data_IF_100019805271
#
_entry.id   IF_100019805271
#
_cell.length_a   1.000
_cell.length_b   1.000
_cell.length_c   1.000
_cell.angle_alpha   90.00
_cell.angle_beta   90.00
_cell.angle_gamma   90.00
#
_symmetry.space_group_name_H-M   'P 1'
#
loop_
_entity.id
_entity.type
_entity.pdbx_description
1 polymer ?
#
# COMPACT_ATOMS: atom_id res chain seq x y z
N UNK A 1 -4.53 -15.53 20.12
CA UNK A 1 -2.99 -15.58 20.69
C UNK A 1 -2.13 -15.48 19.48
N UNK A 2 -0.69 -14.96 19.32
CA UNK A 2 0.15 -15.17 18.43
C UNK A 2 -0.17 -16.22 17.48
N UNK A 3 0.55 -17.40 18.53
CA UNK A 3 0.93 -18.68 18.51
C UNK A 3 -0.46 -19.21 17.72
N UNK A 4 -1.89 -19.44 17.85
CA UNK A 4 -3.10 -19.28 17.00
C UNK A 4 -2.76 -19.11 15.87
N UNK A 5 -2.30 -17.85 15.27
CA UNK A 5 -2.35 -17.25 14.35
C UNK A 5 -0.92 -17.86 13.16
N UNK A 6 0.06 -18.07 13.88
CA UNK A 6 1.20 -18.47 13.60
C UNK A 6 1.13 -20.76 13.14
N UNK A 7 0.06 -20.62 13.92
CA UNK A 7 -0.20 -22.13 13.65
C UNK A 7 -1.75 -22.17 12.13
N UNK A 8 -2.24 -21.22 12.51
CA UNK A 8 -3.02 -20.76 11.56
C UNK A 8 -2.47 -20.37 9.93
N UNK A 9 -1.38 -19.63 9.90
CA UNK A 9 -0.97 -19.36 8.56
C UNK A 9 0.01 -20.57 8.04
N UNK A 10 0.70 -21.41 8.82
CA UNK A 10 1.31 -22.47 8.61
C UNK A 10 0.25 -23.57 8.11
N UNK A 11 -0.74 -24.03 8.81
CA UNK A 11 -2.00 -24.63 8.16
C UNK A 11 -2.26 -24.31 7.00
N UNK A 12 -2.75 -23.07 6.75
CA UNK A 12 -3.59 -22.59 5.89
C UNK A 12 -2.47 -22.49 4.39
N UNK A 13 -0.61 -22.19 4.44
CA UNK A 13 -0.32 -22.04 3.72
C UNK A 13 0.66 -23.60 2.98
N UNK A 14 0.58 -24.52 3.51
CA UNK A 14 1.29 -25.44 3.49
C UNK A 14 0.56 -26.00 2.57
N UNK A 15 -0.33 -26.20 1.89
CA UNK A 15 -1.23 -26.63 0.45
C UNK A 15 -1.00 -25.90 -0.33
N UNK A 16 -0.50 -24.50 -0.33
CA UNK A 16 -0.65 -23.93 -0.94
C UNK A 16 0.82 -23.71 -1.64
N UNK A 17 2.10 -24.01 -0.56
CA UNK A 17 3.43 -24.41 -1.16
C UNK A 17 3.58 -25.16 -1.53
N UNK A 18 2.68 -26.81 -1.20
CA UNK A 18 2.83 -27.87 -2.16
C UNK A 18 2.83 -27.54 -3.52
N UNK A 19 1.29 -26.72 -4.00
CA UNK A 19 0.95 -26.82 -5.32
C UNK A 19 1.43 -25.32 -5.98
N UNK A 20 2.12 -24.82 -5.54
CA UNK A 20 3.12 -23.38 -6.12
C UNK A 20 4.82 -24.50 -6.31
N UNK A 21 4.99 -25.12 -5.62
CA UNK A 21 6.29 -26.12 -6.07
C UNK A 21 6.05 -27.43 -7.01
N UNK A 22 4.74 -27.79 -7.15
CA UNK A 22 4.75 -28.50 -8.42
C UNK A 22 4.28 -28.37 -9.51
N UNK A 23 3.76 -26.88 -9.42
CA UNK A 23 4.04 -25.76 -10.76
C UNK A 23 5.34 -25.27 -11.11
N UNK A 24 6.59 -25.64 -10.18
CA UNK A 24 7.79 -24.82 -10.31
C UNK A 24 7.86 -23.74 -10.31
N UNK A 25 7.45 -23.06 -9.77
CA UNK A 25 7.07 -21.51 -9.23
C UNK A 25 8.38 -21.20 -8.03
N UNK A 26 9.20 -20.41 -8.58
CA UNK A 26 9.87 -19.80 -7.41
C UNK A 26 9.39 -18.56 -6.51
N UNK A 27 8.97 -19.10 -4.85
CA UNK A 27 8.30 -17.96 -4.45
C UNK A 27 8.79 -17.67 -3.00
N UNK A 28 8.10 -16.81 -1.97
CA UNK A 28 8.20 -16.79 -0.61
C UNK A 28 6.87 -16.13 -0.71
N UNK A 29 6.11 -16.75 0.58
CA UNK A 29 4.89 -16.53 1.19
C UNK A 29 5.25 -15.80 2.96
N UNK A 30 4.69 -14.79 2.81
CA UNK A 30 4.87 -14.16 4.24
C UNK A 30 2.88 -13.51 4.46
N UNK A 31 3.69 -13.30 6.19
CA UNK A 31 2.31 -12.84 6.75
C UNK A 31 2.08 -11.47 7.20
N UNK A 32 0.83 -10.83 6.91
CA UNK A 32 0.61 -9.33 7.49
C UNK A 32 -0.22 -9.12 8.18
N UNK A 33 -0.28 -9.01 9.50
CA UNK A 33 -1.39 -8.83 10.48
C UNK A 33 -1.50 -7.60 10.84
N UNK A 34 -2.80 -6.88 10.56
CA UNK A 34 -2.78 -5.85 10.56
C UNK A 34 -3.00 -5.40 11.99
N UNK A 35 -2.51 -4.00 12.23
CA UNK A 35 -2.57 -3.41 13.84
C UNK A 35 -3.62 -3.28 14.29
N UNK A 36 -3.48 -3.45 15.52
CA UNK A 36 -4.62 -3.59 16.62
C UNK A 36 -5.41 -2.19 16.15
N UNK A 37 -4.97 -1.09 15.90
CA UNK A 37 -5.30 0.39 15.84
C UNK A 37 -6.01 -0.03 14.52
N UNK A 38 -5.50 -0.60 13.68
CA UNK A 38 -6.34 -0.60 11.79
C UNK A 38 -7.83 -1.06 12.32
N UNK A 39 -7.72 -2.49 12.86
CA UNK A 39 -8.94 -3.08 13.29
C UNK A 39 -10.17 -2.36 13.65
N UNK A 40 -9.69 -1.65 14.76
CA UNK A 40 -10.12 -0.53 15.73
C UNK A 40 -10.91 0.42 15.04
N UNK A 41 -10.22 0.66 13.79
CA UNK A 41 -10.54 2.17 13.07
C UNK A 41 -11.55 1.37 12.24
N UNK A 42 -11.22 0.04 11.72
CA UNK A 42 -12.58 -0.50 10.41
C UNK A 42 -13.57 -0.79 11.57
N UNK A 43 -13.78 -1.27 12.73
CA UNK A 43 -14.60 -1.31 13.68
C UNK A 43 -15.76 -0.14 13.68
N UNK A 44 -14.90 0.71 13.92
CA UNK A 44 -15.45 2.33 14.43
C UNK A 44 -16.34 2.75 12.81
N UNK A 45 -15.23 2.93 12.09
CA UNK A 45 -15.76 3.60 10.28
C UNK A 45 -17.09 2.39 9.99
N UNK A 46 -16.72 1.40 9.76
CA UNK A 46 -17.86 0.55 9.37
C UNK A 46 -18.87 0.14 10.39
N UNK A 47 -19.11 0.39 11.92
CA UNK A 47 -20.08 0.26 12.90
C UNK A 47 -19.97 -1.97 12.82
N UNK A 48 -18.95 -2.26 12.57
CA UNK A 48 -19.12 -3.95 12.83
C UNK A 48 -18.50 -4.25 13.72
N UNK A 49 -19.00 -5.38 14.02
CA UNK A 49 -18.32 -5.77 15.20
C UNK A 49 -17.03 -7.15 14.77
N UNK A 50 -15.97 -6.95 15.93
CA UNK A 50 -14.50 -7.55 15.33
C UNK A 50 -14.64 -9.30 14.41
N UNK A 51 -15.78 -9.83 14.85
CA UNK A 51 -16.23 -11.11 14.37
C UNK A 51 -16.69 -11.13 12.47
N UNK A 52 -17.13 -9.90 11.90
CA UNK A 52 -17.00 -9.61 10.66
C UNK A 52 -15.65 -9.01 10.18
N UNK A 53 -14.80 -8.93 10.95
CA UNK A 53 -13.80 -8.54 10.40
C UNK A 53 -12.70 -9.22 9.68
N UNK A 54 -12.82 -9.76 8.59
CA UNK A 54 -12.17 -11.23 7.96
C UNK A 54 -11.10 -10.81 7.49
N UNK A 55 -9.82 -9.94 7.71
CA UNK A 55 -9.01 -9.63 7.30
C UNK A 55 -8.45 -9.58 8.34
N UNK A 56 -8.07 -9.99 9.58
CA UNK A 56 -6.73 -9.96 10.34
C UNK A 56 -5.77 -10.26 9.93
N UNK A 57 -5.64 -11.50 8.96
CA UNK A 57 -4.55 -12.16 8.89
C UNK A 57 -4.46 -12.36 7.15
N UNK A 58 -3.71 -11.57 6.62
CA UNK A 58 -3.32 -11.19 5.33
C UNK A 58 -1.73 -12.22 4.94
N UNK A 59 -1.91 -12.42 3.83
CA UNK A 59 -1.14 -13.98 3.01
C UNK A 59 -0.07 -13.27 1.82
N UNK A 60 0.56 -13.11 1.61
CA UNK A 60 1.31 -11.98 0.44
C UNK A 60 1.83 -13.24 -0.20
N UNK A 61 1.66 -13.72 -1.08
CA UNK A 61 2.23 -14.79 -1.87
C UNK A 61 3.21 -13.52 -3.43
N UNK A 62 4.32 -14.03 -2.67
CA UNK A 62 5.65 -13.33 -3.53
C UNK A 62 6.31 -14.10 -4.58
N UNK A 63 6.21 -14.23 -6.29
CA UNK A 63 6.96 -15.11 -6.90
C UNK A 63 7.80 -14.19 -7.86
N UNK A 64 8.75 -15.12 -7.97
CA UNK A 64 9.51 -14.76 -9.25
C UNK A 64 9.25 -15.42 -10.74
N UNK A 65 8.48 -13.96 -11.53
CA UNK A 65 8.34 -14.32 -12.57
C UNK A 65 9.45 -15.17 -13.72
N UNK A 66 8.76 -15.88 -14.34
CA UNK A 66 9.12 -16.70 -15.46
C UNK A 66 9.71 -16.15 -16.60
N UNK A 67 10.67 -16.39 -17.44
CA UNK A 67 11.06 -15.58 -18.58
C UNK A 67 9.89 -15.71 -19.80
N UNK A 68 9.42 -16.90 -19.57
CA UNK A 68 8.54 -17.70 -20.63
C UNK A 68 7.02 -17.03 -20.58
N UNK A 69 6.58 -16.52 -19.64
CA UNK A 69 5.27 -15.88 -19.54
C UNK A 69 5.16 -14.60 -19.05
N UNK A 70 3.95 -13.87 -18.96
CA UNK A 70 3.26 -12.93 -18.90
C UNK A 70 3.26 -12.72 -17.31
N UNK A 71 3.89 -11.78 -16.88
CA UNK A 71 3.82 -11.53 -14.99
C UNK A 71 2.63 -11.67 -14.87
N UNK A 72 1.34 -11.11 -15.82
CA UNK A 72 0.25 -11.17 -15.27
C UNK A 72 -0.54 -12.68 -15.16
N UNK A 73 -0.14 -13.06 -16.43
CA UNK A 73 -0.87 -14.64 -16.48
C UNK A 73 -0.15 -15.54 -15.76
N UNK A 74 0.86 -15.63 -14.64
CA UNK A 74 1.22 -15.69 -13.69
C UNK A 74 0.77 -16.17 -12.56
N UNK A 75 0.26 -14.30 -12.31
CA UNK A 75 -0.80 -14.57 -11.22
C UNK A 75 -1.77 -14.70 -11.29
N UNK A 76 -2.34 -14.77 -12.24
CA UNK A 76 -3.69 -15.74 -12.65
C UNK A 76 -4.28 -16.88 -12.54
N UNK A 77 -2.64 -17.50 -12.90
CA UNK A 77 -2.58 -19.11 -12.98
C UNK A 77 -2.34 -19.09 -11.32
N UNK A 78 -1.62 -18.90 -10.51
CA UNK A 78 -1.72 -18.82 -9.16
C UNK A 78 -2.82 -18.89 -8.54
N UNK A 79 -3.58 -17.73 -8.87
CA UNK A 79 -4.94 -17.44 -8.40
C UNK A 79 -6.19 -18.52 -8.52
N UNK A 80 -6.13 -18.77 -9.51
CA UNK A 80 -6.75 -20.51 -10.08
C UNK A 80 -6.23 -21.60 -9.10
N UNK A 81 -5.11 -22.05 -9.01
CA UNK A 81 -4.54 -22.70 -8.97
C UNK A 81 -4.58 -22.95 -6.93
N UNK A 82 -4.59 -21.62 -6.46
CA UNK A 82 -4.77 -21.84 -5.24
C UNK A 82 -6.80 -21.97 -4.87
N UNK A 83 -7.50 -21.62 -5.54
CA UNK A 83 -8.90 -21.58 -5.46
C UNK A 83 -9.47 -22.63 -5.86
N UNK A 84 -8.62 -23.98 -6.44
CA UNK A 84 -8.99 -25.46 -6.50
C UNK A 84 -8.81 -25.47 -4.76
N UNK A 85 -7.78 -25.13 -3.89
CA UNK A 85 -7.79 -25.72 -2.66
C UNK A 85 -8.60 -24.70 -1.72
N UNK A 86 -8.79 -23.72 -2.19
CA UNK A 86 -9.76 -23.29 -0.97
C UNK A 86 -10.76 -22.25 -2.26
N UNK A 87 -12.41 -21.91 -1.06
CA UNK A 87 -13.25 -21.30 -1.91
C UNK A 87 -13.13 -20.04 -1.59
N UNK A 88 -12.63 -19.22 -3.04
CA UNK A 88 -13.09 -18.10 -3.19
C UNK A 88 -14.58 -17.75 -2.62
N UNK A 89 -14.12 -15.68 -1.80
CA UNK A 89 -15.34 -15.12 -1.64
C UNK A 89 -15.78 -14.59 -2.86
N UNK A 90 -16.62 -14.60 -3.58
CA UNK A 90 -17.35 -14.62 -5.33
C UNK A 90 -17.21 -12.74 -5.12
N UNK A 91 -17.62 -12.16 -4.20
CA UNK A 91 -17.48 -10.32 -4.22
C UNK A 91 -16.34 -9.92 -4.07
N UNK A 92 -15.18 -10.52 -3.51
CA UNK A 92 -13.78 -9.84 -3.09
C UNK A 92 -12.41 -10.37 -4.15
N UNK A 93 -12.93 -10.62 -5.22
CA UNK A 93 -11.69 -10.57 -6.14
C UNK A 93 -11.28 -8.82 -6.56
N UNK A 94 -10.10 -8.62 -6.64
CA UNK A 94 -9.86 -7.17 -6.98
C UNK A 94 -8.30 -7.49 -7.92
N UNK A 95 -8.59 -7.08 -9.23
CA UNK A 95 -7.83 -7.34 -9.75
C UNK A 95 -7.20 -5.96 -10.07
N UNK A 96 -5.68 -5.71 -9.14
CA UNK A 96 -4.86 -4.36 -9.64
C UNK A 96 -3.41 -5.13 -10.39
N UNK A 97 -3.73 -5.95 -10.87
CA UNK A 97 -2.43 -6.66 -12.11
C UNK A 97 -3.00 -6.03 -13.27
N UNK A 98 -4.47 -6.25 -13.87
CA UNK A 98 -4.83 -5.65 -15.32
C UNK A 98 -4.80 -4.25 -15.02
N UNK A 99 -5.45 -3.88 -14.16
CA UNK A 99 -6.16 -2.77 -13.89
C UNK A 99 -5.06 -1.86 -12.68
N UNK A 100 -3.76 -1.45 -12.75
CA UNK A 100 -3.21 -0.56 -11.56
C UNK A 100 -3.65 0.51 -11.36
N UNK A 101 -3.30 0.96 -9.74
CA UNK A 101 -3.60 1.78 -9.20
C UNK A 101 -2.73 2.44 -9.58
N UNK A 102 -3.54 4.13 -9.35
CA UNK A 102 -2.91 5.16 -10.02
C UNK A 102 -1.43 5.62 -10.06
N UNK A 103 -1.17 5.04 -8.49
CA UNK A 103 0.23 4.95 -7.83
C UNK A 103 1.12 4.07 -8.14
N UNK A 104 0.58 3.18 -9.40
CA UNK A 104 1.62 1.95 -9.94
C UNK A 104 1.28 0.79 -8.80
N UNK A 105 -0.07 0.79 -7.70
CA UNK A 105 0.29 -0.41 -7.30
C UNK A 105 -0.76 -1.81 -8.14
N UNK A 106 0.42 -2.33 -8.49
CA UNK A 106 -0.28 -3.62 -8.89
C UNK A 106 -0.35 -4.96 -7.76
N UNK A 107 -1.47 -6.18 -7.68
CA UNK A 107 -1.22 -7.22 -6.72
C UNK A 107 -2.61 -7.85 -7.48
N UNK A 108 -2.76 -8.76 -7.32
CA UNK A 108 -4.19 -10.01 -6.80
C UNK A 108 -4.73 -9.92 -5.78
N UNK A 109 -5.66 -9.33 -5.32
CA UNK A 109 -6.40 -9.58 -4.25
C UNK A 109 -7.34 -10.61 -4.22
N UNK A 110 -7.08 -11.90 -3.36
CA UNK A 110 -8.64 -12.27 -3.43
C UNK A 110 -8.58 -12.91 -1.86
N UNK A 111 -9.93 -13.62 -1.43
CA UNK A 111 -10.14 -13.71 -0.27
C UNK A 111 -10.80 -15.09 -0.07
N UNK A 112 -10.13 -16.34 0.64
CA UNK A 112 -10.32 -17.42 0.84
C UNK A 112 -10.48 -17.92 2.14
N UNK A 113 -12.00 -18.83 2.05
CA UNK A 113 -12.26 -19.82 3.06
C UNK A 113 -11.23 -21.03 3.56
N UNK A 114 -10.51 -20.53 4.60
CA UNK A 114 -9.66 -21.48 5.45
C UNK A 114 -10.30 -23.04 5.90
N UNK A 115 -9.74 -24.01 6.19
CA UNK A 115 -10.40 -24.88 6.89
C UNK A 115 -11.00 -24.66 8.37
N UNK A 116 -10.53 -23.92 8.74
CA UNK A 116 -11.36 -23.29 10.02
C UNK A 116 -12.45 -22.48 10.43
N UNK A 117 -12.59 -22.39 8.68
CA UNK A 117 -14.17 -21.20 8.37
C UNK A 117 -13.67 -19.97 8.73
N UNK A 118 -12.54 -19.23 8.07
CA UNK A 118 -12.13 -18.24 8.28
C UNK A 118 -12.12 -17.75 7.01
N UNK A 119 -12.46 -16.04 6.70
CA UNK A 119 -11.82 -16.11 5.86
C UNK A 119 -10.65 -15.06 5.81
N UNK A 120 -9.30 -15.58 4.62
CA UNK A 120 -8.00 -15.09 4.95
C UNK A 120 -7.87 -14.16 3.47
N UNK A 121 -7.35 -13.18 3.33
CA UNK A 121 -6.96 -12.17 2.06
C UNK A 121 -5.49 -12.97 1.84
N UNK A 122 -5.77 -12.76 0.46
CA UNK A 122 -4.30 -13.51 -0.27
C UNK A 122 -4.03 -12.69 -1.21
N UNK A 123 -2.89 -11.73 -0.95
CA UNK A 123 -2.35 -10.83 -2.01
C UNK A 123 -1.50 -11.54 -2.86
N UNK A 124 -1.21 -11.81 -4.65
CA UNK A 124 -0.70 -12.43 -4.80
C UNK A 124 0.49 -11.09 -5.67
N UNK A 125 1.25 -11.07 -6.29
CA UNK A 125 2.21 -10.42 -6.38
C UNK A 125 3.81 -10.82 -7.08
N UNK A 126 4.02 -10.29 -7.77
CA UNK A 126 5.51 -10.73 -8.58
C UNK A 126 6.98 -9.87 -7.80
N UNK A 127 7.81 -10.28 -7.64
CA UNK A 127 8.80 -9.49 -7.00
C UNK A 127 9.18 -8.15 -7.48
N UNK A 128 8.90 -7.77 -8.93
CA UNK A 128 8.41 -6.38 -9.07
C UNK A 128 7.50 -5.37 -8.77
N UNK A 129 5.99 -6.09 -8.20
CA UNK A 129 4.71 -5.32 -7.81
C UNK A 129 4.81 -5.08 -6.32
N UNK A 130 6.10 -6.15 -5.61
CA UNK A 130 6.02 -5.92 -4.41
C UNK A 130 6.95 -4.89 -4.00
N UNK A 131 7.90 -5.03 -5.21
CA UNK A 131 8.73 -3.60 -4.85
C UNK A 131 8.42 -2.60 -4.99
N UNK A 132 7.23 -2.32 -5.98
CA UNK A 132 6.42 -1.53 -6.33
C UNK A 132 5.67 -1.23 -4.83
N UNK A 133 5.16 -2.17 -4.21
CA UNK A 133 4.24 -2.13 -3.27
C UNK A 133 4.85 -1.34 -1.45
N UNK A 134 6.25 -1.68 -1.52
CA UNK A 134 6.95 -1.95 -0.34
C UNK A 134 7.97 0.09 -0.53
N UNK A 135 8.37 -0.21 -1.66
CA UNK A 135 9.02 1.02 -2.23
C UNK A 135 8.35 2.23 -2.59
N UNK A 136 7.26 2.37 -3.15
CA UNK A 136 6.41 2.93 -4.20
C UNK A 136 6.95 3.61 -4.98
N UNK A 137 6.10 4.65 -5.76
CA UNK A 137 6.06 5.32 -6.80
C UNK A 137 7.49 5.53 -7.50
N UNK A 138 8.45 5.78 -6.68
CA UNK A 138 10.04 5.42 -6.89
C UNK A 138 10.53 4.10 -7.37
N UNK A 139 9.49 3.36 -7.16
CA UNK A 139 10.20 1.99 -7.44
C UNK A 139 9.93 1.11 -9.13
N UNK A 140 8.16 2.17 -9.09
CA UNK A 140 7.69 1.96 -10.68
C UNK A 140 8.73 2.90 -11.54
N UNK A 141 9.21 3.40 -11.03
CA UNK A 141 10.06 4.47 -12.20
C UNK A 141 11.59 3.44 -12.39
N UNK A 142 12.44 2.95 -11.26
CA UNK A 142 13.19 1.95 -11.43
C UNK A 142 13.00 0.85 -12.63
N UNK A 143 11.99 0.33 -12.89
CA UNK A 143 11.86 -0.57 -13.97
C UNK A 143 11.17 -0.19 -15.22
N UNK A 144 11.15 1.52 -15.72
CA UNK A 144 10.50 1.83 -17.35
C UNK A 144 12.00 2.66 -16.97
N UNK A 145 12.02 2.92 -18.57
CA UNK A 145 13.48 3.37 -19.32
C UNK A 145 13.66 4.74 -19.13
N UNK A 146 13.06 5.01 -17.84
CA UNK A 146 13.07 6.53 -17.19
C UNK A 146 12.64 7.92 -17.35
N UNK A 147 12.16 8.77 -16.69
CA UNK A 147 11.22 9.53 -16.60
C UNK A 147 10.55 10.09 -17.85
N UNK A 148 8.97 9.80 -18.70
CA UNK A 148 9.47 10.28 -19.51
C UNK A 148 7.99 11.53 -19.48
N UNK A 149 8.09 12.37 -20.46
CA UNK A 149 6.62 13.20 -20.28
C UNK A 149 5.22 13.01 -19.43
N UNK A 150 5.24 11.43 -19.99
CA UNK A 150 3.99 10.99 -19.48
C UNK A 150 3.92 10.44 -18.23
N UNK A 151 5.12 10.48 -17.61
CA UNK A 151 5.28 10.03 -16.21
C UNK A 151 4.86 11.37 -15.13
N UNK A 152 5.28 12.97 -15.88
CA UNK A 152 4.96 13.46 -14.69
C UNK A 152 3.52 13.77 -14.66
N UNK A 153 2.57 13.37 -15.88
CA UNK A 153 1.35 13.66 -16.01
C UNK A 153 0.89 12.18 -15.08
N UNK A 154 1.35 11.06 -14.83
CA UNK A 154 1.41 9.92 -13.95
C UNK A 154 1.36 10.37 -12.61
N UNK A 155 2.45 11.43 -12.02
CA UNK A 155 2.81 11.49 -10.61
C UNK A 155 1.87 12.23 -10.16
N UNK A 156 0.89 13.86 -11.33
CA UNK A 156 -0.03 14.41 -11.01
C UNK A 156 -1.52 13.83 -11.15
N UNK A 157 -1.58 12.74 -11.35
CA UNK A 157 -2.65 11.62 -11.09
C UNK A 157 -2.11 10.90 -10.11
N UNK A 158 -1.56 10.34 -9.60
CA UNK A 158 -0.81 10.07 -8.51
C UNK A 158 -1.28 11.02 -7.06
N UNK A 159 -0.41 12.10 -7.10
CA UNK A 159 -1.19 12.92 -6.44
C UNK A 159 -2.33 13.50 -6.14
N UNK A 160 -3.38 13.71 -6.66
CA UNK A 160 -4.43 13.59 -6.82
C UNK A 160 -5.17 12.93 -6.33
N UNK A 161 -4.85 11.01 -6.98
CA UNK A 161 -5.76 10.20 -6.19
C UNK A 161 -5.33 10.03 -4.68
N UNK A 162 -3.68 10.82 -4.04
CA UNK A 162 -3.56 10.55 -3.07
C UNK A 162 -4.43 11.95 -1.95
N UNK A 163 -4.89 13.05 -2.67
CA UNK A 163 -5.99 13.76 -2.20
C UNK A 163 -7.13 13.41 -2.02
N UNK A 164 -7.93 12.40 -2.55
CA UNK A 164 -9.31 12.19 -2.90
C UNK A 164 -9.27 11.26 -1.63
N UNK A 165 -8.27 10.41 -1.23
CA UNK A 165 -8.31 9.53 -0.63
C UNK A 165 -8.17 10.17 0.77
N UNK A 166 -7.43 11.28 0.96
CA UNK A 166 -7.35 11.94 2.47
C UNK A 166 -8.64 12.64 2.65
N UNK A 167 -9.09 13.23 1.30
CA UNK A 167 -10.10 13.87 1.63
C UNK A 167 -11.76 12.98 1.84
N UNK A 168 -11.56 11.86 1.56
CA UNK A 168 -12.83 10.83 1.91
C UNK A 168 -11.93 9.35 2.54
N UNK A 169 -12.30 9.70 3.96
CA UNK A 169 -11.26 8.25 5.40
C UNK A 169 -12.14 7.30 4.57
N UNK A 170 -12.41 6.24 3.85
CA UNK A 170 -12.34 5.12 3.76
C UNK A 170 -11.46 4.64 4.34
N UNK A 171 -12.35 2.88 5.14
CA UNK A 171 -10.82 2.05 5.50
C UNK A 171 -9.65 1.52 4.73
N UNK A 172 -10.13 1.34 3.54
CA UNK A 172 -9.17 0.88 2.69
C UNK A 172 -7.47 2.11 1.92
N UNK A 173 -8.13 3.58 2.39
CA UNK A 173 -7.09 4.25 2.19
C UNK A 173 -6.57 4.38 3.43
N UNK A 174 -5.96 4.10 4.74
CA UNK A 174 -5.02 3.36 5.68
C UNK A 174 -4.42 2.87 5.59
N UNK A 175 -4.46 1.39 5.01
CA UNK A 175 -3.43 0.47 4.17
C UNK A 175 -2.92 1.17 2.98
N UNK A 176 -3.57 2.03 2.52
CA UNK A 176 -2.84 2.76 1.24
C UNK A 176 -1.65 3.70 2.20
N UNK A 177 -2.37 4.75 2.81
CA UNK A 177 -1.43 5.50 3.76
C UNK A 177 -0.07 4.83 4.39
N UNK A 178 -0.46 4.16 4.85
CA UNK A 178 1.32 2.72 5.17
C UNK A 178 1.56 2.40 4.20
N UNK A 179 1.26 2.68 2.94
CA UNK A 179 1.92 2.46 1.40
C UNK A 179 2.47 4.08 1.08
N UNK A 180 2.05 5.09 1.84
CA UNK A 180 2.43 6.60 1.16
C UNK A 180 3.41 7.10 2.01
N UNK A 181 3.53 6.57 3.28
CA UNK A 181 4.90 6.68 3.63
C UNK A 181 5.87 6.52 2.90
N UNK A 182 5.92 6.36 1.56
CA UNK A 182 7.06 6.48 0.89
C UNK A 182 7.66 7.41 0.45
N UNK A 183 9.14 7.75 0.93
CA UNK A 183 9.65 8.59 -0.08
C UNK A 183 9.74 8.72 -1.81
N UNK A 184 8.52 8.87 -2.49
CA UNK A 184 8.84 9.44 -3.54
C UNK A 184 10.10 9.51 -4.63
N UNK A 185 10.51 10.31 -3.38
CA UNK A 185 12.62 10.42 -3.91
C UNK A 185 12.79 10.85 -2.88
N UNK A 186 13.93 10.08 -2.50
CA UNK A 186 15.11 9.80 -1.74
C UNK A 186 15.69 11.59 -0.86
N UNK A 187 15.14 12.51 -1.66
CA UNK A 187 15.52 13.76 -1.76
C UNK A 187 14.09 14.88 -1.80
N UNK A 188 13.53 14.34 -1.78
CA UNK A 188 12.36 15.23 -1.67
C UNK A 188 10.85 14.53 -0.10
N UNK A 189 10.35 15.81 0.15
CA UNK A 189 9.09 15.23 0.52
C UNK A 189 7.29 15.88 0.21
N UNK A 190 6.18 15.95 0.66
CA UNK A 190 5.29 15.97 0.19
C UNK A 190 4.50 17.00 1.05
N UNK A 191 4.07 17.71 1.58
CA UNK A 191 3.27 18.71 2.21
C UNK A 191 2.10 19.23 1.79
N UNK A 192 1.30 19.14 2.27
CA UNK A 192 -0.34 19.03 2.33
C UNK A 192 -0.43 21.24 3.49
N UNK A 193 -0.82 21.80 2.45
CA UNK A 193 -1.37 22.99 3.23
C UNK A 193 -2.85 23.03 3.81
N UNK A 194 -3.53 23.96 4.47
CA UNK A 194 -4.07 23.60 5.11
C UNK A 194 -5.65 23.79 4.17
N UNK A 195 -5.60 24.16 2.78
CA UNK A 195 -6.54 24.22 1.60
C UNK A 195 -6.25 23.00 0.86
N UNK A 196 -5.31 21.89 0.96
CA UNK A 196 -5.33 20.55 0.58
C UNK A 196 -4.70 20.66 -0.75
N UNK A 197 -3.97 21.66 -1.02
CA UNK A 197 -2.85 21.77 -2.04
C UNK A 197 -1.43 20.75 -1.49
N UNK A 198 -1.17 20.12 -2.63
CA UNK A 198 -0.09 19.59 -2.05
C UNK A 198 1.63 20.70 -2.80
N UNK A 199 2.55 20.76 -2.06
CA UNK A 199 3.92 20.83 -2.26
C UNK A 199 5.06 20.04 -2.29
N UNK A 200 5.55 19.84 -3.26
CA UNK A 200 6.67 19.00 -3.09
C UNK A 200 8.28 20.15 -2.75
N UNK A 201 8.68 19.53 -1.80
CA UNK A 201 9.98 20.45 -0.92
C UNK A 201 11.19 19.37 -0.60
N UNK A 202 12.11 19.79 -0.61
CA UNK A 202 13.44 18.90 -0.16
C UNK A 202 13.64 18.25 1.41
N UNK A 203 14.20 16.89 1.37
CA UNK A 203 14.18 16.37 2.63
C UNK A 203 15.05 16.93 3.41
N UNK A 204 14.41 17.30 4.91
CA UNK A 204 14.99 17.75 5.94
C UNK A 204 14.26 19.30 5.65
N UNK A 205 13.81 20.22 4.75
CA UNK A 205 13.20 21.20 5.04
C UNK A 205 12.55 21.44 6.32
N UNK A 206 13.03 22.52 6.36
CA UNK A 206 12.17 22.84 7.82
C UNK A 206 10.24 23.65 7.66
N UNK A 207 9.54 23.82 8.87
CA UNK A 207 8.37 24.72 8.49
C UNK A 207 8.78 25.95 8.35
N UNK A 208 10.36 27.17 8.68
CA UNK A 208 10.02 28.10 7.75
C UNK A 208 10.72 27.83 6.15
N UNK A 209 10.98 27.20 6.03
CA UNK A 209 11.80 26.55 4.50
C UNK A 209 9.88 26.80 3.56
N UNK A 210 9.29 25.87 4.12
CA UNK A 210 7.94 25.71 3.88
C UNK A 210 7.29 27.33 3.38
N UNK A 211 7.49 28.20 4.88
CA UNK A 211 6.44 29.25 4.61
C UNK A 211 7.21 29.66 3.61
N UNK A 212 8.61 29.94 3.63
CA UNK A 212 9.17 31.08 2.15
C UNK A 212 8.80 30.51 1.00
N UNK A 213 8.49 29.07 0.98
CA UNK A 213 8.28 28.68 -0.42
C UNK A 213 6.84 29.24 -0.84
N UNK A 214 5.74 29.55 -0.05
CA UNK A 214 4.41 29.99 -0.20
C UNK A 214 4.85 31.10 -0.61
N UNK A 215 5.14 32.10 -0.02
CA UNK A 215 5.30 33.59 -0.24
C UNK A 215 6.22 34.64 1.35
N UNK A 216 7.37 34.96 0.34
CA UNK A 216 8.34 35.66 1.05
C UNK A 216 7.89 36.19 2.15
N UNK A 217 6.89 36.98 2.45
CA UNK A 217 6.66 37.85 3.51
C UNK A 217 5.87 37.13 4.47
N UNK A 218 5.23 36.20 4.47
CA UNK A 218 4.94 34.77 5.25
C UNK A 218 6.34 34.10 5.60
N UNK A 219 7.18 33.86 5.05
CA UNK A 219 8.71 33.28 5.61
C UNK A 219 9.03 34.19 6.85
N UNK A 220 9.38 35.57 5.91
CA UNK A 220 9.88 36.51 7.04
C UNK A 220 9.23 37.25 7.93
N UNK A 221 7.76 37.15 8.03
CA UNK A 221 7.04 37.37 9.60
C UNK A 221 6.66 36.08 10.39
N UNK A 222 6.84 35.04 9.79
CA UNK A 222 6.00 34.21 10.77
C UNK A 222 6.74 33.94 12.23
N UNK A 223 6.28 33.71 13.12
CA UNK A 223 7.04 32.85 14.19
C UNK A 223 6.62 31.58 14.70
N UNK A 224 6.11 30.65 14.30
CA UNK A 224 5.57 29.66 14.66
C UNK A 224 5.41 28.82 13.23
N UNK A 225 4.67 27.74 13.04
CA UNK A 225 4.00 26.50 12.45
C UNK A 225 3.13 25.46 13.68
N UNK A 226 1.99 25.17 12.84
CA UNK A 226 1.13 23.95 12.62
C UNK A 226 1.25 22.81 11.92
N UNK A 227 1.75 22.02 12.30
CA UNK A 227 1.96 20.67 11.31
C UNK A 227 0.99 19.73 12.09
N UNK A 228 0.50 19.25 12.08
CA UNK A 228 -1.16 17.55 11.99
C UNK A 228 -1.42 18.61 13.59
N UNK A 229 -2.00 20.05 13.27
CA UNK A 229 -2.88 20.32 14.53
C UNK A 229 -2.21 20.69 16.00
N UNK A 230 -0.42 20.67 15.45
CA UNK A 230 0.20 20.55 16.68
C UNK A 230 0.88 22.08 16.12
N UNK A 231 1.23 22.60 17.46
CA UNK A 231 1.99 23.82 17.01
C UNK A 231 3.68 23.53 17.49
N UNK A 232 4.36 23.85 16.67
CA UNK A 232 5.81 23.47 16.34
C UNK A 232 6.65 24.68 15.95
N UNK A 233 8.01 24.70 16.31
CA UNK A 233 8.77 25.98 16.36
C UNK A 233 9.23 25.37 14.95
N UNK A 234 9.58 27.13 14.19
CA UNK A 234 10.06 26.88 12.80
C UNK A 234 11.21 26.13 12.38
N UNK A 235 11.77 25.49 13.17
CA UNK A 235 13.11 24.95 12.96
C UNK A 235 12.81 23.39 12.84
N UNK A 236 11.22 22.90 13.16
CA UNK A 236 11.08 21.79 12.82
C UNK A 236 11.03 21.06 11.36
N UNK A 237 11.59 20.17 11.46
CA UNK A 237 11.63 19.27 10.35
C UNK A 237 10.63 18.66 9.59
N UNK A 238 10.04 18.77 8.47
CA UNK A 238 8.88 18.41 8.09
C UNK A 238 9.15 17.35 7.23
N UNK A 239 8.28 16.26 6.85
CA UNK A 239 7.79 14.93 7.01
C UNK A 239 6.84 14.82 5.84
N UNK A 240 7.28 13.83 4.95
CA UNK A 240 6.24 13.57 3.71
C UNK A 240 4.55 13.40 4.65
N UNK A 241 3.33 14.10 4.26
CA UNK A 241 2.50 13.98 4.70
C UNK A 241 2.34 14.61 5.93
N UNK A 242 2.66 15.84 6.30
CA UNK A 242 2.57 16.42 7.07
C UNK A 242 1.67 18.05 6.42
#
# INVERSE_FOLDING_TARGET
>A
SKDERDVLFQEFTAPIRAQLDKMGIKYHITARIKSPYSIWNKMQTKHIPFEEIYDILAVRIIFDPSESEEESNECFGIYVAISKIYKPHPDRLRDWVNHPKSNGYQALHVTLMSNKGQWIEVQIRSERMNDIAEQGFAAHWKYKDGPTQEDEGELEKWLRTIKEILDDPQPDAMDFLDTIKLNLFASEIFIFTPKGEIKTMPQNCTALDFAFSLHTFLGSHCIGAKVNHKLVPLSHKLKSGD
#
